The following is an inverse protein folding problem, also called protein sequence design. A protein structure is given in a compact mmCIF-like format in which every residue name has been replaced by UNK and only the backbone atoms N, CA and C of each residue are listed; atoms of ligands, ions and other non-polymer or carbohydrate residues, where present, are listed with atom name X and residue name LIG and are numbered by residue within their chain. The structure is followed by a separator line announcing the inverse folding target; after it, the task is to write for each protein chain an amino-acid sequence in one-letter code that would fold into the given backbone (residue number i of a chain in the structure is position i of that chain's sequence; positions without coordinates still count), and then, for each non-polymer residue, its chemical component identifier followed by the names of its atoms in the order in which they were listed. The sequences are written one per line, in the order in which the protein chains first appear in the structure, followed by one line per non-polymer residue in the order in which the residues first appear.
data_IF_736861286921
#
_entry.id   IF_736861286921
#
_cell.length_a   1.000
_cell.length_b   1.000
_cell.length_c   1.000
_cell.angle_alpha   90.00
_cell.angle_beta   90.00
_cell.angle_gamma   90.00
#
_symmetry.space_group_name_H-M   'P 1'
#
loop_
_entity.id
_entity.type
_entity.pdbx_description
1 polymer ?
#
# COMPACT_ATOMS: atom_id res chain seq x y z
N UNK A 1 -8.58 3.23 14.14
CA UNK A 1 -9.81 3.08 14.70
C UNK A 1 -9.77 2.16 15.18
N UNK A 2 -10.23 0.93 14.36
CA UNK A 2 -10.88 -0.13 14.07
C UNK A 2 -9.04 -1.15 14.27
N UNK A 3 -8.53 -1.08 13.26
CA UNK A 3 -7.31 -2.04 13.29
C UNK A 3 -6.63 -1.55 14.63
N UNK A 4 -6.69 -0.19 14.67
CA UNK A 4 -5.47 -0.35 15.91
C UNK A 4 -6.37 -0.50 17.31
N UNK A 5 -7.85 -0.35 17.29
CA UNK A 5 -8.25 -0.75 18.71
C UNK A 5 -7.87 -2.66 18.78
N UNK A 6 -7.82 -3.20 17.39
CA UNK A 6 -7.67 -4.71 17.45
C UNK A 6 -6.86 -5.32 17.73
N UNK A 7 -5.38 -4.36 17.93
CA UNK A 7 -4.34 -4.38 17.65
C UNK A 7 -3.43 -4.79 16.25
N UNK A 8 -4.36 -4.65 15.26
CA UNK A 8 -4.26 -5.15 13.51
C UNK A 8 -3.49 -3.79 12.89
N UNK A 9 -2.48 -4.76 12.09
CA UNK A 9 -2.09 -3.64 10.90
C UNK A 9 -2.88 -3.79 9.97
N UNK A 10 -3.11 -2.31 9.36
CA UNK A 10 -4.11 -2.56 8.26
C UNK A 10 -3.23 -2.55 6.55
N UNK A 11 -1.90 -2.83 7.17
CA UNK A 11 -1.09 -3.41 5.86
C UNK A 11 -1.35 -4.39 5.11
N UNK A 12 -1.80 -5.46 6.26
CA UNK A 12 -2.15 -6.86 6.61
C UNK A 12 -3.17 -7.47 6.33
N UNK A 13 -4.35 -6.57 6.43
CA UNK A 13 -5.57 -6.79 6.29
C UNK A 13 -5.88 -7.06 4.46
N UNK A 14 -6.94 -7.49 4.21
CA UNK A 14 -7.82 -7.82 2.69
C UNK A 14 -8.34 -7.04 2.29
N UNK A 15 -8.20 -6.26 1.27
CA UNK A 15 -9.17 -4.64 0.77
C UNK A 15 -9.69 -5.95 -0.95
N UNK A 16 -11.08 -5.94 -0.91
CA UNK A 16 -11.89 -6.31 -1.82
C UNK A 16 -12.21 -5.30 -2.99
N UNK A 17 -11.87 -4.49 -2.95
CA UNK A 17 -12.08 -3.25 -3.73
C UNK A 17 -10.94 -2.44 -4.53
N UNK A 18 -9.22 -2.89 -4.16
CA UNK A 18 -8.42 -1.71 -4.02
C UNK A 18 -7.54 -2.61 -4.95
N UNK A 19 -6.29 -1.47 -5.66
CA UNK A 19 -5.51 -1.82 -6.55
C UNK A 19 -4.62 -1.63 -6.39
N UNK A 20 -3.85 -2.16 -6.38
CA UNK A 20 -2.09 -1.79 -6.87
C UNK A 20 -1.43 -1.83 -7.99
N UNK A 21 -0.73 -0.77 -8.28
CA UNK A 21 -0.68 -0.01 -9.84
C UNK A 21 1.01 0.30 -9.66
N UNK A 22 2.08 -0.20 -10.59
CA UNK A 22 3.34 -0.28 -10.81
C UNK A 22 3.27 0.64 -12.25
N UNK A 23 4.02 1.97 -12.56
CA UNK A 23 4.53 2.49 -13.64
C UNK A 23 5.46 3.48 -13.69
N UNK A 24 6.28 3.46 -14.91
CA UNK A 24 6.96 4.36 -15.16
C UNK A 24 7.21 6.06 -14.79
N UNK A 25 7.94 6.61 -13.77
CA UNK A 25 8.02 7.35 -13.59
C UNK A 25 7.06 9.20 -13.88
N UNK A 26 7.55 8.70 -15.73
CA UNK A 26 7.25 9.52 -16.27
C UNK A 26 5.78 9.81 -16.65
N UNK A 27 4.72 8.93 -15.93
CA UNK A 27 3.37 8.69 -16.73
C UNK A 27 2.50 8.79 -15.22
N UNK A 28 3.31 8.86 -13.89
CA UNK A 28 2.89 8.75 -12.56
C UNK A 28 1.27 10.00 -12.64
N UNK A 29 1.52 11.22 -12.85
CA UNK A 29 0.69 11.88 -12.96
C UNK A 29 -0.27 11.74 -13.35
N UNK A 30 -0.40 11.33 -14.89
CA UNK A 30 -1.77 11.07 -15.50
C UNK A 30 -2.57 9.86 -15.32
N UNK A 31 -1.25 8.85 -14.86
CA UNK A 31 -2.49 7.48 -14.06
C UNK A 31 -2.86 7.91 -12.95
N UNK A 32 -2.32 8.56 -11.97
CA UNK A 32 -3.17 9.36 -10.94
C UNK A 32 -4.31 10.21 -11.06
N UNK A 33 -4.25 11.04 -11.82
CA UNK A 33 -5.36 11.68 -12.59
C UNK A 33 -6.56 10.70 -13.07
N UNK A 34 -6.06 9.68 -13.82
CA UNK A 34 -7.06 8.93 -14.84
C UNK A 34 -7.89 8.10 -13.56
N UNK A 35 -7.02 7.66 -12.37
CA UNK A 35 -7.41 6.46 -11.56
C UNK A 35 -8.34 7.73 -10.66
N UNK A 36 -8.17 8.92 -10.14
CA UNK A 36 -8.75 9.50 -9.51
C UNK A 36 -9.72 10.54 -10.23
N UNK A 37 -10.41 10.33 -11.42
CA UNK A 37 -11.64 10.56 -12.35
C UNK A 37 -12.59 9.35 -12.31
N UNK A 38 -11.99 8.18 -11.86
CA UNK A 38 -12.81 7.10 -11.59
C UNK A 38 -13.69 6.72 -9.90
N UNK A 39 -15.10 6.85 -9.86
CA UNK A 39 -15.44 7.24 -8.75
C UNK A 39 -14.91 6.51 -7.74
N UNK A 40 -14.47 5.20 -7.96
CA UNK A 40 -14.06 3.83 -6.32
C UNK A 40 -12.31 4.58 -6.85
N UNK A 41 -12.16 5.26 -7.41
CA UNK A 41 -10.74 5.47 -7.74
C UNK A 41 -10.10 7.07 -7.27
N UNK A 42 -11.31 7.58 -6.51
CA UNK A 42 -11.53 9.54 -5.95
C UNK A 42 -9.67 9.44 -4.83
N UNK A 43 -9.90 8.39 -3.85
CA UNK A 43 -8.55 8.61 -3.12
C UNK A 43 -7.65 8.01 -3.85
N UNK A 44 -7.19 7.86 -4.93
CA UNK A 44 -5.58 6.88 -5.62
C UNK A 44 -4.88 8.01 -4.42
N UNK A 45 -3.53 7.17 -4.55
CA UNK A 45 -2.36 7.85 -4.24
C UNK A 45 -1.33 7.52 -4.94
N UNK A 46 0.00 8.05 -4.61
CA UNK A 46 1.40 7.58 -5.13
C UNK A 46 1.99 7.62 -3.56
N UNK A 47 2.19 6.20 -3.59
CA UNK A 47 2.62 5.88 -2.29
C UNK A 47 4.15 5.14 -2.01
N UNK A 48 4.76 5.73 -3.65
CA UNK A 48 6.21 5.12 -2.99
C UNK A 48 6.71 5.34 -4.88
N UNK A 49 8.32 4.60 -4.39
CA UNK A 49 8.57 4.42 -5.70
C UNK A 49 9.84 3.06 -5.85
N UNK A 50 9.91 2.51 -6.79
CA UNK A 50 10.62 1.45 -7.16
C UNK A 50 12.25 1.30 -6.91
N UNK A 51 13.14 1.49 -6.39
CA UNK A 51 14.67 1.76 -6.28
C UNK A 51 15.28 0.23 -6.68
N UNK A 52 16.02 0.26 -7.31
CA UNK A 52 17.23 -0.41 -7.29
C UNK A 52 17.87 -0.99 -5.88
N UNK A 53 17.35 -2.54 -5.57
CA UNK A 53 17.45 -3.21 -4.24
C UNK A 53 17.75 -4.00 -4.78
N UNK A 54 19.30 -4.51 -3.71
CA UNK A 54 19.88 -6.38 -3.79
C UNK A 54 19.20 -7.35 -2.79
N UNK A 55 18.22 -6.72 -1.79
CA UNK A 55 17.84 -7.00 -0.66
C UNK A 55 15.98 -7.24 -1.03
N UNK A 56 15.42 -6.95 -2.74
CA UNK A 56 14.43 -7.00 -2.39
C UNK A 56 13.12 -6.77 -1.62
N UNK A 57 13.30 -6.30 -0.73
CA UNK A 57 12.80 -5.48 0.30
C UNK A 57 11.69 -3.96 0.43
N UNK A 58 10.48 -4.29 0.93
CA UNK A 58 9.97 -2.89 0.94
C UNK A 58 10.07 -2.22 2.18
N UNK A 59 10.38 -0.99 1.95
CA UNK A 59 10.30 -0.44 2.97
C UNK A 59 9.43 0.92 3.26
N UNK A 60 9.31 0.90 4.08
CA UNK A 60 7.81 2.24 4.77
C UNK A 60 9.05 3.46 5.19
N UNK A 61 8.72 4.65 5.07
CA UNK A 61 9.04 6.06 5.44
C UNK A 61 8.13 6.43 7.01
N UNK A 62 8.10 6.28 8.07
CA UNK A 62 7.31 6.75 8.83
C UNK A 62 7.39 8.10 8.65
N UNK A 63 6.14 8.32 9.70
CA UNK A 63 6.08 9.94 9.59
C UNK A 63 7.34 10.48 10.56
N UNK A 64 8.00 9.99 11.47
CA UNK A 64 8.84 10.61 12.16
C UNK A 64 10.36 10.65 11.55
N UNK A 65 10.51 10.20 10.22
CA UNK A 65 11.88 10.12 9.08
C UNK A 65 12.14 8.67 9.59
N UNK A 66 11.84 8.04 10.23
CA UNK A 66 12.31 6.19 10.21
C UNK A 66 11.46 5.91 9.54
N UNK A 67 12.30 4.26 9.00
CA UNK A 67 12.29 3.69 8.33
C UNK A 67 11.71 2.11 9.04
N UNK A 68 10.91 1.74 8.60
CA UNK A 68 10.49 -0.14 8.47
C UNK A 68 10.07 -0.87 7.58
N UNK A 69 11.13 -1.87 7.38
CA UNK A 69 10.37 -2.70 6.59
C UNK A 69 9.01 -3.86 7.11
N UNK A 70 8.16 -3.88 5.18
CA UNK A 70 7.22 -4.62 5.31
C UNK A 70 7.45 -5.80 4.85
N UNK A 71 6.82 -6.76 6.24
CA UNK A 71 7.55 -8.31 5.65
C UNK A 71 6.52 -8.96 4.87
N UNK A 72 6.62 -10.06 4.54
CA UNK A 72 5.51 -11.14 4.19
C UNK A 72 5.32 -11.53 5.50
N UNK A 73 3.69 -11.17 4.99
CA UNK A 73 2.78 -11.87 6.17
C UNK A 73 2.64 -13.30 5.87
N UNK A 74 2.96 -14.25 7.52
CA UNK A 74 3.49 -15.76 8.06
C UNK A 74 1.66 -16.28 7.41
N UNK A 75 1.22 -15.31 8.18
CA UNK A 75 -0.87 -15.97 8.34
C UNK A 75 -1.63 -14.77 7.75
N UNK A 76 -2.89 -14.82 7.88
CA UNK A 76 -3.99 -14.24 7.24
C UNK A 76 -4.57 -13.55 8.74
N UNK A 77 -4.41 -12.87 9.31
CA UNK A 77 -4.43 -12.30 10.74
C UNK A 77 -5.92 -12.34 11.10
N UNK A 78 -6.86 -12.69 10.15
CA UNK A 78 -8.54 -13.13 10.53
C UNK A 78 -8.74 -14.42 9.40
N UNK A 79 -9.70 -14.91 10.31
CA UNK A 79 -9.98 -16.75 9.86
C UNK A 79 -11.48 -15.89 9.05
N UNK A 80 -10.81 -16.68 8.15
CA UNK A 80 -11.91 -16.05 6.87
C UNK A 80 -13.09 -14.60 6.25
N UNK A 81 -11.44 -14.18 6.51
CA UNK A 81 -11.23 -12.83 5.42
C UNK A 81 -11.78 -12.55 4.09
N UNK A 82 -11.91 -13.61 3.38
CA UNK A 82 -12.31 -13.67 2.10
C UNK A 82 -12.89 -15.05 1.71
#
# INVERSE_FOLDING_TARGET
AACELLGLDPLYIANEGKLVAFCPAAVVTELLQVMRGHPLGHDAAIIGEVVVDQRAVVEIETLMGGHRIVDWPTHAPLPRIC
#
